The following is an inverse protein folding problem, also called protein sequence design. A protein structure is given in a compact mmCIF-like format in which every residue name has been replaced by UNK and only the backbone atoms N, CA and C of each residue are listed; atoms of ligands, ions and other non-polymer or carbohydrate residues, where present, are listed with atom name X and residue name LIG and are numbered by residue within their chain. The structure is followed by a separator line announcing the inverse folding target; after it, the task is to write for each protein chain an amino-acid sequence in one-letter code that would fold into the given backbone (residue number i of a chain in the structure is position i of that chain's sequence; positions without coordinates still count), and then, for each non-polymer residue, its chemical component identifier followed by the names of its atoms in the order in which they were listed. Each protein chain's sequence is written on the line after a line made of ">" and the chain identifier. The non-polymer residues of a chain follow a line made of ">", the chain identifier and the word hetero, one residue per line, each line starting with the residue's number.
data_IF_818296129498
#
_entry.id   IF_818296129498
#
_cell.length_a   1.000
_cell.length_b   1.000
_cell.length_c   1.000
_cell.angle_alpha   90.00
_cell.angle_beta   90.00
_cell.angle_gamma   90.00
#
_symmetry.space_group_name_H-M   'P 1'
#
loop_
_entity.id
_entity.type
_entity.pdbx_description
1 polymer ?
#
# COMPACT_ATOMS: atom_id res chain seq x y z
N UNK A 1 -31.92 -12.59 19.55
CA UNK A 1 -30.65 -12.45 19.87
C UNK A 1 -30.51 -11.32 18.57
N UNK A 2 -29.66 -10.19 19.21
CA UNK A 2 -29.42 -9.31 18.49
C UNK A 2 -28.42 -9.64 17.59
N UNK A 3 -28.36 -9.82 16.52
CA UNK A 3 -27.28 -10.28 15.41
C UNK A 3 -26.20 -9.01 16.15
N UNK A 4 -24.99 -9.31 16.58
CA UNK A 4 -24.08 -8.55 16.93
C UNK A 4 -22.92 -8.27 15.33
N UNK A 5 -22.83 -6.96 14.78
CA UNK A 5 -22.25 -6.73 13.58
C UNK A 5 -21.02 -7.12 13.42
N UNK A 6 -20.43 -7.12 12.67
CA UNK A 6 -19.08 -7.09 12.60
C UNK A 6 -18.41 -6.15 12.81
N UNK A 7 -17.24 -5.93 13.56
CA UNK A 7 -16.39 -4.74 13.87
C UNK A 7 -15.72 -4.20 12.44
N UNK A 8 -15.81 -2.45 12.70
CA UNK A 8 -15.28 -2.29 11.40
C UNK A 8 -13.82 -1.74 11.72
N UNK A 9 -13.10 -1.82 10.76
CA UNK A 9 -11.16 -1.07 11.23
C UNK A 9 -11.31 0.26 11.18
N UNK A 10 -11.48 0.79 11.90
CA UNK A 10 -11.82 2.57 12.20
C UNK A 10 -10.68 2.57 12.54
N UNK A 11 -9.70 3.49 11.82
CA UNK A 11 -8.01 4.36 11.63
C UNK A 11 -7.44 2.67 12.11
N UNK A 12 -7.73 1.10 11.69
CA UNK A 12 -6.90 0.32 11.18
C UNK A 12 -6.11 -0.01 9.66
N UNK A 13 -4.68 0.36 9.66
CA UNK A 13 -4.31 -0.10 8.33
C UNK A 13 -3.44 -1.23 8.30
N UNK A 14 -3.26 -1.82 9.15
CA UNK A 14 -2.49 -3.39 9.42
C UNK A 14 -3.67 -4.37 9.15
N UNK A 15 -3.20 -5.39 7.83
CA UNK A 15 -3.72 -6.22 7.65
C UNK A 15 -3.99 -7.44 8.64
N UNK A 16 -2.34 -8.07 9.32
CA UNK A 16 -2.81 -8.52 10.55
C UNK A 16 -3.41 -8.05 11.58
N UNK A 17 -3.74 -7.16 11.74
CA UNK A 17 -4.29 -6.62 13.13
C UNK A 17 -5.56 -6.77 12.79
N UNK A 18 -6.28 -6.25 11.37
CA UNK A 18 -7.77 -6.64 10.92
C UNK A 18 -7.96 -8.23 11.25
N UNK A 19 -7.22 -8.84 10.69
CA UNK A 19 -7.66 -10.45 10.70
C UNK A 19 -7.32 -10.89 11.75
N UNK A 20 -6.37 -10.65 12.97
CA UNK A 20 -6.69 -11.30 14.14
C UNK A 20 -7.57 -10.71 15.05
N UNK A 21 -8.06 -9.06 14.31
CA UNK A 21 -9.14 -8.69 15.52
C UNK A 21 -10.65 -9.70 15.14
N UNK A 22 -10.33 -9.99 13.98
CA UNK A 22 -11.54 -9.97 13.27
C UNK A 22 -12.47 -9.17 12.65
N UNK A 23 -12.16 -8.09 12.41
CA UNK A 23 -12.39 -6.65 11.34
C UNK A 23 -13.32 -7.09 10.70
N UNK A 24 -14.19 -6.47 9.98
CA UNK A 24 -14.66 -6.38 8.33
C UNK A 24 -13.30 -6.69 7.58
N UNK A 25 -13.20 -6.90 6.60
CA UNK A 25 -12.32 -6.99 5.80
C UNK A 25 -12.72 -7.15 4.05
N UNK A 26 -13.00 -5.96 3.42
CA UNK A 26 -13.07 -6.77 1.52
C UNK A 26 -11.60 -7.23 1.22
N UNK A 27 -12.89 -8.24 0.67
CA UNK A 27 -11.25 -9.07 -0.29
C UNK A 27 -10.44 -8.62 -1.18
N UNK A 28 -9.77 -7.79 -1.15
CA UNK A 28 -8.67 -7.46 -2.57
C UNK A 28 -7.70 -8.51 -2.65
N UNK A 29 -7.59 -9.25 -2.25
CA UNK A 29 -6.73 -10.60 -1.94
C UNK A 29 -5.95 -11.01 -3.47
N UNK A 30 -7.09 -11.25 -4.60
CA UNK A 30 -7.07 -11.41 -5.29
C UNK A 30 -5.63 -10.49 -6.35
N UNK A 31 -6.05 -9.15 -6.15
CA UNK A 31 -5.16 -8.60 -6.65
C UNK A 31 -3.67 -8.06 -6.20
N UNK A 32 -3.50 -8.93 -4.92
CA UNK A 32 -1.72 -9.36 -4.36
C UNK A 32 -1.92 -10.39 -5.00
N UNK A 33 -2.53 -11.39 -5.39
CA UNK A 33 -2.14 -12.90 -6.24
C UNK A 33 -1.47 -11.90 -7.62
N UNK A 34 -2.47 -11.11 -8.41
CA UNK A 34 -2.44 -10.93 -9.66
C UNK A 34 -0.41 -9.86 -10.01
N UNK A 35 -0.49 -9.29 -8.84
CA UNK A 35 0.63 -8.39 -8.88
C UNK A 35 1.76 -8.82 -8.40
N UNK A 36 1.87 -9.88 -7.52
CA UNK A 36 3.23 -11.05 -7.41
C UNK A 36 3.59 -11.54 -8.50
N UNK A 37 2.49 -12.47 -9.45
CA UNK A 37 2.46 -13.04 -10.38
C UNK A 37 2.53 -12.31 -11.88
N UNK A 38 2.76 -11.19 -11.91
CA UNK A 38 2.69 -10.33 -12.83
C UNK A 38 3.64 -10.05 -13.80
N UNK A 39 3.85 -10.22 -15.03
CA UNK A 39 5.46 -9.96 -16.06
C UNK A 39 6.08 -8.64 -15.60
N UNK A 40 6.02 -7.85 -14.14
CA UNK A 40 6.58 -6.56 -14.10
C UNK A 40 7.42 -7.08 -12.77
N UNK A 41 8.38 -6.76 -12.20
CA UNK A 41 8.79 -6.89 -10.55
C UNK A 41 8.67 -5.86 -10.09
N UNK A 42 8.40 -4.13 -10.68
CA UNK A 42 8.00 -3.06 -10.16
C UNK A 42 6.91 -2.62 -10.54
N UNK A 43 5.96 -2.53 -9.31
CA UNK A 43 4.74 -1.77 -9.55
C UNK A 43 4.45 -0.68 -8.98
N UNK A 44 3.66 0.64 -9.81
CA UNK A 44 3.01 1.59 -9.35
C UNK A 44 1.57 1.80 -9.09
N UNK A 45 1.31 2.43 -8.22
CA UNK A 45 -0.22 2.35 -7.62
C UNK A 45 -0.09 3.95 -6.91
N UNK A 46 -1.35 4.68 -8.07
CA UNK A 46 -1.64 6.13 -6.99
C UNK A 46 -3.34 5.70 -6.96
N UNK A 47 -3.45 6.25 -5.70
CA UNK A 47 -4.87 6.80 -5.29
C UNK A 47 -4.69 7.67 -4.39
N UNK A 48 -6.24 8.65 -4.14
CA UNK A 48 -6.45 9.43 -3.16
C UNK A 48 -6.11 9.07 -1.99
N UNK A 49 -5.98 9.82 -0.93
CA UNK A 49 -5.95 9.59 0.69
C UNK A 49 -6.93 8.52 1.22
N UNK A 50 -7.02 8.11 2.01
CA UNK A 50 -8.20 6.77 2.69
C UNK A 50 -8.73 6.20 1.86
N UNK A 51 -8.08 5.52 0.82
CA UNK A 51 -8.66 4.36 -0.03
C UNK A 51 -7.88 3.02 0.04
N UNK A 52 -7.18 2.72 1.12
CA UNK A 52 -6.50 1.58 1.95
C UNK A 52 -5.46 1.41 1.05
N UNK A 53 -4.26 2.43 0.64
CA UNK A 53 -3.06 2.15 0.02
C UNK A 53 -2.41 1.31 0.90
N UNK A 54 -1.87 1.64 1.97
CA UNK A 54 -1.40 1.16 3.38
C UNK A 54 -1.63 -0.11 3.82
N UNK A 55 -3.03 -0.64 3.92
CA UNK A 55 -3.54 -1.93 4.26
C UNK A 55 -3.86 -2.73 2.96
N UNK A 56 -3.70 -2.60 1.60
CA UNK A 56 -2.67 -3.47 0.54
C UNK A 56 -1.22 -3.13 0.42
N UNK A 57 -0.70 -2.17 1.25
CA UNK A 57 0.55 -2.33 1.04
C UNK A 57 1.24 -3.39 2.65
N UNK A 58 0.37 -3.19 3.64
CA UNK A 58 0.65 -4.05 4.50
C UNK A 58 -0.15 -5.73 4.76
N UNK A 59 -0.68 -5.91 3.22
CA UNK A 59 -1.28 -7.09 2.84
C UNK A 59 -0.31 -7.72 2.11
N UNK A 60 0.34 -6.69 1.39
CA UNK A 60 1.61 -7.64 0.22
C UNK A 60 2.91 -7.76 1.23
N UNK A 61 2.73 -6.76 2.26
CA UNK A 61 4.16 -7.34 3.57
C UNK A 61 3.66 -8.65 3.63
N UNK A 62 2.37 -9.14 4.54
CA UNK A 62 2.33 -10.15 5.21
C UNK A 62 2.12 -11.53 3.94
N UNK A 63 1.95 -10.97 2.74
CA UNK A 63 1.76 -12.33 1.76
C UNK A 63 3.18 -12.74 1.64
N UNK A 64 4.23 -11.57 1.22
CA UNK A 64 5.58 -11.75 1.01
C UNK A 64 6.36 -12.44 2.25
N UNK A 65 6.20 -12.01 3.63
CA UNK A 65 6.43 -12.90 4.48
C UNK A 65 6.09 -14.22 4.85
N UNK A 66 5.08 -15.18 3.77
CA UNK A 66 4.68 -16.68 3.83
C UNK A 66 3.85 -16.40 4.89
N UNK A 67 2.90 -15.75 5.56
CA UNK A 67 2.34 -15.79 6.80
C UNK A 67 0.25 -15.75 6.20
N UNK A 68 0.98 -17.13 5.89
CA UNK A 68 -0.42 -17.81 5.52
C UNK A 68 -1.94 -17.94 6.38
N UNK A 69 -1.48 -17.73 7.41
CA UNK A 69 -2.42 -17.83 8.50
C UNK A 69 -3.61 -16.80 8.18
N UNK A 70 -2.90 -15.75 8.22
CA UNK A 70 -3.73 -14.26 7.82
C UNK A 70 -4.33 -14.63 6.73
N UNK A 71 -4.28 -15.17 5.90
CA UNK A 71 -5.70 -15.47 4.50
C UNK A 71 -6.72 -16.41 4.31
N UNK A 72 -6.51 -17.07 5.94
CA UNK A 72 -7.60 -17.94 5.75
C UNK A 72 -8.83 -17.24 5.52
N UNK A 73 -9.67 -18.17 4.50
CA UNK A 73 -11.04 -18.02 4.11
C UNK A 73 -11.23 -16.90 2.90
N UNK A 74 -9.82 -16.15 2.18
CA UNK A 74 -9.96 -15.53 1.61
C UNK A 74 -9.53 -15.89 -0.03
N UNK A 75 -9.66 -14.44 -0.98
CA UNK A 75 -9.17 -15.35 -2.63
C UNK A 75 -7.75 -16.01 -2.33
N UNK A 76 -7.23 -15.40 -2.12
CA UNK A 76 -5.51 -15.28 -1.95
C UNK A 76 -5.28 -16.94 -2.03
N UNK A 77 -5.76 -17.71 -0.29
CA UNK A 77 -5.72 -19.14 -0.10
C UNK A 77 -5.65 -20.11 -1.02
N UNK A 78 -6.66 -19.81 -1.72
CA UNK A 78 -7.25 -21.22 -2.60
C UNK A 78 -6.53 -20.64 -4.22
N UNK A 79 -5.60 -19.09 -4.10
CA UNK A 79 -4.89 -19.64 -5.95
C UNK A 79 -3.37 -18.87 -5.67
N UNK A 80 -3.07 -19.35 -4.20
CA UNK A 80 -1.68 -19.59 -3.92
C UNK A 80 -1.32 -20.67 -3.48
N UNK A 81 -0.18 -21.35 -4.23
CA UNK A 81 0.29 -23.02 -3.80
C UNK A 81 1.52 -22.92 -3.04
N UNK A 82 2.37 -21.70 -3.24
CA UNK A 82 3.09 -21.55 -2.88
C UNK A 82 3.98 -20.49 -1.87
N UNK A 83 3.52 -20.82 -1.00
CA UNK A 83 3.72 -19.52 0.38
C UNK A 83 5.08 -19.31 0.51
N UNK A 84 6.20 -18.85 -0.40
CA UNK A 84 7.42 -18.62 -0.67
C UNK A 84 7.72 -17.24 1.18
N UNK A 85 8.70 -17.44 2.24
CA UNK A 85 8.83 -16.48 2.47
C UNK A 85 10.10 -15.94 1.78
N UNK A 86 10.03 -14.46 1.56
CA UNK A 86 11.01 -13.00 1.07
C UNK A 86 11.69 -12.25 2.41
N UNK A 87 12.80 -11.81 2.25
CA UNK A 87 12.68 -10.70 3.04
C UNK A 87 12.58 -9.32 2.93
N UNK A 88 11.05 -8.57 3.52
CA UNK A 88 10.53 -7.45 3.15
C UNK A 88 11.52 -6.05 3.96
N UNK A 89 11.37 -5.31 2.67
CA UNK A 89 11.94 -4.05 3.80
C UNK A 89 10.78 -3.16 2.91
N UNK A 90 9.73 -3.02 4.05
CA UNK A 90 8.54 -1.30 4.16
C UNK A 90 8.76 -0.07 4.62
N UNK A 91 8.34 0.47 3.92
CA UNK A 91 9.03 1.92 4.12
C UNK A 91 7.95 2.87 3.73
N UNK A 92 7.13 3.30 4.80
CA UNK A 92 6.03 4.20 4.72
C UNK A 92 6.76 5.60 5.13
N UNK A 93 6.76 5.93 4.46
CA UNK A 93 7.22 7.66 3.95
C UNK A 93 6.34 9.11 4.79
N UNK A 94 5.13 8.37 4.84
CA UNK A 94 4.32 9.59 6.05
C UNK A 94 4.34 9.58 7.04
N UNK A 95 5.75 9.31 8.05
CA UNK A 95 5.64 9.25 8.96
C UNK A 95 6.08 10.49 9.98
N UNK A 96 6.69 11.42 9.08
CA UNK A 96 6.85 12.51 9.34
C UNK A 96 6.54 13.90 8.50
N UNK A 97 6.91 15.11 9.41
CA UNK A 97 6.85 16.07 8.36
C UNK A 97 8.32 16.53 7.53
N UNK A 98 8.50 16.52 6.42
CA UNK A 98 9.69 16.83 5.83
C UNK A 98 9.44 18.47 5.19
N UNK A 99 10.46 18.88 6.78
CA UNK A 99 10.20 20.36 6.14
C UNK A 99 11.86 21.20 5.63
N UNK A 100 12.74 20.08 5.77
CA UNK A 100 13.90 20.12 4.87
C UNK A 100 15.15 18.82 4.86
N UNK A 101 16.37 19.12 4.37
CA UNK A 101 17.04 17.93 3.81
C UNK A 101 17.47 17.50 5.16
N UNK A 102 17.65 18.37 5.88
CA UNK A 102 18.40 17.15 7.11
C UNK A 102 17.56 16.60 7.92
N UNK A 103 16.01 17.22 8.34
CA UNK A 103 14.67 16.48 8.79
C UNK A 103 14.79 14.91 7.82
N UNK A 104 14.13 15.28 6.33
CA UNK A 104 14.29 14.08 5.40
C UNK A 104 15.08 13.07 5.99
N UNK A 105 16.91 13.60 5.42
CA UNK A 105 17.97 12.21 5.56
C UNK A 105 17.87 11.79 6.93
N UNK A 106 17.56 12.21 8.12
CA UNK A 106 17.43 11.54 9.92
C UNK A 106 16.41 10.77 9.38
N UNK A 107 14.99 11.46 8.94
CA UNK A 107 14.08 9.73 9.25
C UNK A 107 14.46 8.69 8.16
N UNK A 108 15.04 8.63 6.61
CA UNK A 108 15.65 7.67 6.01
C UNK A 108 16.61 6.96 6.85
N UNK A 109 17.85 7.94 7.55
CA UNK A 109 18.63 6.93 8.92
C UNK A 109 17.92 6.06 9.41
N UNK A 110 16.92 6.53 10.17
CA UNK A 110 16.09 5.87 11.04
C UNK A 110 15.85 4.74 10.72
N UNK A 111 14.52 4.88 9.38
CA UNK A 111 14.44 3.09 9.25
C UNK A 111 15.22 2.61 8.32
N UNK A 112 16.73 3.22 7.67
CA UNK A 112 17.58 2.29 7.48
C UNK A 112 18.32 1.24 8.48
N UNK A 113 18.35 1.89 9.85
CA UNK A 113 18.57 1.50 11.54
C UNK A 113 18.22 0.29 11.91
N UNK A 114 16.74 0.32 11.54
CA UNK A 114 15.91 -1.37 11.69
C UNK A 114 16.16 -2.13 10.73
N UNK A 115 16.33 -1.99 9.70
CA UNK A 115 16.73 -2.84 9.00
C UNK A 115 18.45 -3.32 9.12
N UNK A 116 19.07 -2.30 9.33
CA UNK A 116 20.82 -2.78 9.55
C UNK A 116 20.57 -3.82 10.68
N UNK A 117 19.70 -3.16 11.74
CA UNK A 117 19.89 -4.48 12.89
C UNK A 117 19.49 -5.51 12.62
N UNK A 118 18.70 -6.20 11.71
CA UNK A 118 18.89 -7.54 10.92
C UNK A 118 19.58 -7.95 10.47
N UNK A 119 20.65 -7.31 9.37
CA UNK A 119 21.11 -7.70 8.06
C UNK A 119 22.27 -6.82 8.42
N UNK A 120 22.14 -6.01 9.18
CA UNK A 120 24.05 -5.61 9.49
C UNK A 120 24.00 -4.50 8.69
N UNK A 121 25.36 -3.66 8.98
CA UNK A 121 26.18 -2.17 8.19
C UNK A 121 27.24 -2.76 7.68
N UNK A 122 28.01 -2.66 6.14
CA UNK A 122 28.81 -2.73 5.79
C UNK A 122 29.96 -1.57 5.83
N UNK A 123 30.79 -1.85 6.05
CA UNK A 123 32.06 -0.72 5.87
C UNK A 123 32.18 0.30 4.67
N UNK A 124 32.30 1.48 5.01
CA UNK A 124 32.20 2.22 4.45
C UNK A 124 30.60 3.00 3.71
N UNK A 125 29.95 2.31 4.04
CA UNK A 125 28.37 2.60 3.70
C UNK A 125 27.76 3.74 4.55
N UNK A 126 28.38 5.55 4.01
CA UNK A 126 28.39 6.41 4.77
C UNK A 126 26.62 6.99 4.26
N UNK A 127 25.94 6.90 3.13
CA UNK A 127 25.56 7.81 2.45
C UNK A 127 23.95 6.86 2.76
N UNK A 128 22.88 7.34 2.70
CA UNK A 128 21.67 6.29 2.67
C UNK A 128 21.19 5.76 1.56
N UNK A 129 21.78 5.92 0.42
CA UNK A 129 21.79 5.45 -0.78
C UNK A 129 22.67 4.06 -0.70
N UNK A 130 23.61 4.02 -0.52
CA UNK A 130 24.99 2.89 0.07
C UNK A 130 23.98 1.97 1.27
N UNK A 131 23.88 2.94 2.01
CA UNK A 131 22.87 1.74 3.26
C UNK A 131 21.93 1.07 2.35
N UNK A 132 21.05 1.17 2.30
CA UNK A 132 20.31 0.87 1.41
C UNK A 132 20.36 0.32 0.50
N UNK A 133 21.43 0.23 -0.30
CA UNK A 133 21.74 -1.15 -1.07
C UNK A 133 22.64 -2.33 -0.12
N UNK A 134 23.71 -1.76 0.35
CA UNK A 134 24.09 -2.68 1.16
C UNK A 134 23.24 -3.74 2.05
N UNK A 135 22.17 -3.24 2.57
CA UNK A 135 20.92 -3.72 3.27
C UNK A 135 20.38 -4.93 1.89
N UNK A 136 20.08 -3.93 1.10
CA UNK A 136 19.47 -5.14 -0.38
C UNK A 136 20.21 -6.62 -0.18
N UNK A 137 21.82 -6.44 -0.70
CA UNK A 137 22.88 -6.84 -1.00
C UNK A 137 22.51 -7.87 0.56
N UNK A 138 22.58 -7.57 1.24
CA UNK A 138 22.77 -8.59 2.86
C UNK A 138 21.54 -9.33 3.16
N UNK A 139 20.62 -8.97 2.73
CA UNK A 139 19.27 -9.58 3.09
C UNK A 139 18.87 -11.18 2.17
N UNK A 140 19.63 -10.65 1.06
CA UNK A 140 19.92 -11.69 -0.34
C UNK A 140 20.74 -12.90 0.30
N UNK A 141 21.68 -12.44 0.51
CA UNK A 141 23.10 -12.90 0.67
C UNK A 141 22.91 -14.08 2.03
N UNK A 142 22.00 -13.41 3.01
CA UNK A 142 22.12 -14.03 4.68
C UNK A 142 20.80 -15.17 3.99
N UNK A 143 19.69 -14.72 3.07
CA UNK A 143 18.58 -15.44 2.72
C UNK A 143 18.48 -16.52 2.11
N UNK A 144 19.18 -16.23 0.90
CA UNK A 144 19.64 -16.72 -0.29
C UNK A 144 18.32 -16.19 -1.30
N UNK A 145 17.56 -15.09 -0.72
CA UNK A 145 15.87 -15.19 -1.36
C UNK A 145 15.99 -13.41 -2.06
N UNK A 146 15.42 -13.35 -2.85
CA UNK A 146 15.27 -11.89 -3.54
C UNK A 146 14.74 -11.12 -2.48
N UNK A 147 14.92 -10.21 -2.45
CA UNK A 147 14.28 -9.33 -1.17
C UNK A 147 12.97 -8.33 -2.08
N UNK A 148 12.02 -8.51 -1.26
CA UNK A 148 10.60 -7.42 -1.76
C UNK A 148 10.97 -5.88 -0.87
N UNK A 149 10.52 -5.02 -2.08
CA UNK A 149 10.68 -3.60 -1.47
C UNK A 149 9.44 -2.75 -1.34
N UNK A 150 8.86 -2.49 -0.09
CA UNK A 150 7.63 -1.96 -0.24
C UNK A 150 7.68 -0.18 0.19
N UNK A 151 7.16 0.53 -0.67
CA UNK A 151 7.46 1.77 -0.21
C UNK A 151 5.71 2.52 -0.20
N UNK A 152 5.49 3.17 0.53
CA UNK A 152 3.93 3.73 1.15
C UNK A 152 4.16 5.17 1.29
N UNK A 153 3.45 5.86 0.83
CA UNK A 153 3.24 7.24 0.35
C UNK A 153 4.40 7.82 -0.14
N UNK A 154 5.21 7.16 -1.46
CA UNK A 154 6.53 7.68 -1.91
C UNK A 154 6.93 9.01 -2.01
N UNK A 155 5.36 10.29 -2.13
CA UNK A 155 5.54 11.24 -2.70
C UNK A 155 5.65 12.41 -1.22
N UNK A 156 4.81 11.71 -0.28
CA UNK A 156 4.75 12.30 0.87
C UNK A 156 5.94 13.55 1.48
N UNK A 157 7.47 13.27 1.36
CA UNK A 157 8.28 14.31 1.57
C UNK A 157 8.34 15.31 0.75
N UNK A 158 7.79 15.04 -0.60
CA UNK A 158 7.83 16.29 -1.58
C UNK A 158 6.30 16.84 -1.69
N UNK A 159 5.25 16.65 -0.93
CA UNK A 159 4.02 17.06 -1.01
C UNK A 159 3.90 18.08 0.45
N UNK A 160 4.87 18.25 0.87
CA UNK A 160 4.94 18.67 2.53
C UNK A 160 5.62 20.35 1.62
N UNK A 161 6.58 20.20 1.08
CA UNK A 161 7.36 21.69 0.46
C UNK A 161 6.65 21.85 -1.18
N UNK A 162 5.64 21.40 -1.25
CA UNK A 162 4.99 20.90 -3.07
C UNK A 162 5.34 22.65 -3.14
N UNK A 163 4.92 23.58 -2.33
CA UNK A 163 4.48 25.20 -2.49
C UNK A 163 6.10 25.67 -2.25
N UNK A 164 7.33 24.84 -1.73
CA UNK A 164 8.71 26.00 -1.56
C UNK A 164 9.77 25.64 -2.14
N UNK A 165 9.99 26.58 -3.08
CA UNK A 165 10.20 26.83 -4.19
C UNK A 165 11.90 26.76 -4.41
N UNK A 166 12.57 26.81 -2.91
CA UNK A 166 13.99 26.25 -2.35
C UNK A 166 14.38 24.89 -1.93
N UNK A 167 13.47 24.35 -0.98
CA UNK A 167 12.98 23.33 -0.20
C UNK A 167 12.49 21.87 -1.75
N UNK A 168 11.99 21.92 -2.36
CA UNK A 168 11.43 20.84 -3.25
C UNK A 168 12.32 20.66 -4.08
N UNK A 169 13.50 21.30 -4.80
CA UNK A 169 14.06 20.94 -5.92
C UNK A 169 15.37 19.80 -4.95
N UNK A 170 15.71 20.52 -3.73
CA UNK A 170 16.70 19.60 -2.53
C UNK A 170 16.05 18.53 -2.12
N UNK A 171 15.21 18.57 -1.80
CA UNK A 171 14.15 17.12 -1.03
C UNK A 171 14.03 15.67 -2.03
N UNK A 172 13.31 16.72 -3.71
CA UNK A 172 13.50 15.62 -4.68
C UNK A 172 14.92 14.91 -5.18
N UNK A 173 16.03 15.75 -4.85
CA UNK A 173 17.50 15.05 -5.34
C UNK A 173 17.78 13.82 -4.01
N UNK A 174 17.35 14.43 -2.89
CA UNK A 174 17.76 13.38 -1.59
C UNK A 174 16.80 12.29 -1.83
N UNK A 175 15.57 12.30 -2.63
CA UNK A 175 14.22 10.99 -2.72
C UNK A 175 15.02 9.81 -3.81
N UNK A 176 15.51 11.01 -4.97
CA UNK A 176 15.87 10.49 -6.05
C UNK A 176 17.30 9.50 -5.30
N UNK A 177 18.60 10.09 -5.08
CA UNK A 177 19.32 9.32 -4.61
C UNK A 177 18.80 8.21 -3.23
N UNK A 178 18.08 7.87 -2.57
CA UNK A 178 17.27 7.44 -1.67
C UNK A 178 16.39 5.71 -2.60
N UNK A 179 16.01 6.66 -3.63
CA UNK A 179 15.63 5.44 -4.55
C UNK A 179 16.47 4.63 -6.00
N UNK A 180 17.82 5.51 -5.40
CA UNK A 180 18.01 5.03 -7.09
C UNK A 180 18.87 2.93 -6.91
N UNK A 181 19.24 3.05 -5.65
CA UNK A 181 19.48 1.36 -5.48
C UNK A 181 18.46 0.18 -5.98
N UNK A 182 17.04 0.57 -6.31
CA UNK A 182 16.23 0.30 -6.67
C UNK A 182 16.48 -0.46 -8.11
N UNK A 183 17.23 0.42 -8.79
CA UNK A 183 17.70 0.48 -10.36
C UNK A 183 18.68 -0.87 -10.24
N UNK A 184 20.26 -0.22 -9.03
CA UNK A 184 21.12 -1.02 -9.25
C UNK A 184 20.99 -2.73 -8.33
N UNK A 185 20.30 -2.71 -7.91
CA UNK A 185 19.95 -4.07 -7.04
C UNK A 185 19.20 -5.10 -7.69
N UNK A 186 18.81 -4.41 -9.08
CA UNK A 186 17.33 -5.34 -9.39
C UNK A 186 17.96 -6.90 -9.89
N UNK A 187 18.95 -7.37 -10.01
CA UNK A 187 18.59 -9.10 -9.43
C UNK A 187 18.76 -9.67 -8.29
N UNK A 188 18.86 -8.96 -7.76
CA UNK A 188 17.95 -9.21 -6.01
C UNK A 188 16.91 -9.17 -5.66
N UNK A 189 16.06 -8.16 -6.41
CA UNK A 189 14.87 -8.09 -6.23
C UNK A 189 13.66 -9.11 -6.64
N UNK A 190 12.99 -9.54 -5.76
CA UNK A 190 11.51 -10.24 -6.46
C UNK A 190 10.34 -9.06 -6.43
N UNK A 191 10.63 -8.04 -6.00
CA UNK A 191 9.02 -7.57 -6.00
C UNK A 191 9.32 -5.80 -5.28
N UNK A 192 9.14 -4.78 -5.98
CA UNK A 192 8.95 -3.78 -6.19
C UNK A 192 7.67 -3.00 -5.82
N UNK A 193 6.55 -2.56 -4.94
CA UNK A 193 5.73 -2.05 -4.84
C UNK A 193 5.65 -0.28 -4.36
N UNK A 194 5.37 0.70 -4.91
CA UNK A 194 5.23 2.42 -4.90
C UNK A 194 3.94 2.54 -4.76
N UNK A 195 4.01 3.01 -3.66
CA UNK A 195 2.11 3.65 -3.95
C UNK A 195 2.44 5.66 -3.04
N UNK A 196 1.43 6.12 -3.62
CA UNK A 196 1.25 7.34 -3.32
C UNK A 196 0.07 8.47 -4.09
N UNK A 197 -0.26 9.48 -3.50
CA UNK A 197 -1.62 10.50 -4.08
C UNK A 197 -0.82 10.78 -5.45
N UNK A 198 0.09 11.35 -5.64
CA UNK A 198 0.77 11.76 -6.85
C UNK A 198 0.78 11.21 -8.27
N UNK A 199 0.58 11.59 -9.13
CA UNK A 199 0.45 10.46 -10.31
C UNK A 199 2.19 10.83 -10.68
N UNK A 200 2.77 9.62 -11.18
CA UNK A 200 4.28 9.22 -11.21
C UNK A 200 5.12 10.25 -11.70
N UNK A 201 4.57 10.94 -13.14
CA UNK A 201 5.32 11.78 -13.67
C UNK A 201 5.24 13.02 -13.30
N UNK A 202 4.49 13.67 -12.35
CA UNK A 202 4.51 14.48 -11.88
C UNK A 202 6.07 15.34 -11.03
N UNK A 203 5.98 14.42 -10.56
CA UNK A 203 7.70 14.41 -9.59
C UNK A 203 8.57 14.38 -10.18
N UNK A 204 9.21 13.51 -11.05
CA UNK A 204 10.23 13.04 -11.92
C UNK A 204 11.76 12.51 -10.89
N UNK A 205 11.19 11.52 -9.73
CA UNK A 205 11.63 11.14 -8.73
C UNK A 205 12.71 9.73 -9.51
N UNK A 206 11.64 9.34 -10.30
CA UNK A 206 11.96 8.01 -10.98
C UNK A 206 12.32 7.45 -12.30
N UNK A 207 13.14 8.67 -12.86
CA UNK A 207 13.37 9.16 -14.09
C UNK A 207 14.50 8.19 -14.55
N UNK A 208 14.71 7.05 -13.83
CA UNK A 208 15.62 5.84 -13.67
C UNK A 208 15.23 4.91 -13.93
N UNK A 209 14.39 4.88 -13.77
CA UNK A 209 13.35 3.25 -13.22
C UNK A 209 12.44 3.27 -14.62
N UNK A 210 12.68 2.76 -15.39
CA UNK A 210 11.81 2.60 -17.23
C UNK A 210 10.96 1.52 -17.35
N UNK A 211 11.26 0.53 -15.58
CA UNK A 211 10.44 -0.70 -16.09
C UNK A 211 9.77 -0.64 -14.94
N UNK A 212 8.89 0.15 -15.01
CA UNK A 212 8.14 0.65 -13.41
C UNK A 212 6.55 0.63 -13.94
N UNK A 213 5.33 -0.55 -14.16
CA UNK A 213 4.49 -0.91 -14.58
C UNK A 213 3.36 0.29 -13.56
N UNK A 214 2.44 1.27 -14.69
CA UNK A 214 1.72 2.21 -13.52
C UNK A 214 0.39 0.90 -14.01
N UNK A 215 -0.01 0.77 -12.48
CA UNK A 215 -1.46 0.31 -12.51
C UNK A 215 -2.48 0.88 -11.86
N UNK A 216 -2.13 2.18 -12.03
CA UNK A 216 -3.61 3.29 -11.28
C UNK A 216 -4.21 3.22 -11.84
N UNK A 217 -4.23 3.14 -13.41
CA UNK A 217 -5.48 3.57 -14.89
C UNK A 217 -5.99 2.26 -15.41
N UNK A 218 -5.31 1.46 -14.90
CA UNK A 218 -5.52 -0.21 -15.84
C UNK A 218 -7.26 -0.65 -15.39
N UNK A 219 -7.38 -0.97 -15.94
CA UNK A 219 -9.20 -1.15 -15.77
C UNK A 219 -8.98 -2.36 -14.70
N UNK A 220 -8.41 -3.62 -14.87
CA UNK A 220 -8.28 -4.79 -14.22
C UNK A 220 -7.86 -4.12 -12.51
N UNK A 221 -7.32 -3.10 -12.88
CA UNK A 221 -6.77 -2.82 -10.79
C UNK A 221 -7.80 -1.70 -10.77
N UNK A 222 -8.80 -1.29 -11.38
CA UNK A 222 -9.70 -0.39 -11.10
C UNK A 222 -10.07 -0.17 -9.60
N UNK A 223 -10.61 -1.48 -9.23
CA UNK A 223 -11.27 -1.77 -7.85
C UNK A 223 -10.47 -2.34 -6.79
N UNK A 224 -9.17 -2.24 -6.75
CA UNK A 224 -8.39 -2.82 -5.85
C UNK A 224 -7.84 -1.82 -4.46
N UNK A 225 -8.41 -0.81 -4.75
CA UNK A 225 -8.59 -0.28 -3.50
C UNK A 225 -10.35 0.49 -3.48
N UNK A 226 -10.75 1.08 -2.32
CA UNK A 226 -12.01 1.47 -2.12
C UNK A 226 -12.98 0.43 -2.27
N UNK A 227 -14.04 0.64 -2.05
CA UNK A 227 -15.36 -0.66 -2.08
C UNK A 227 -16.11 0.12 -3.65
N UNK A 228 -16.51 -1.18 -4.27
CA UNK A 228 -17.52 -1.38 -5.52
C UNK A 228 -18.75 -1.66 -4.57
N UNK A 229 -19.93 -0.88 -5.65
CA UNK A 229 -21.38 -1.39 -5.33
C UNK A 229 -21.26 -2.93 -5.13
N UNK A 230 -20.47 -3.90 -6.11
CA UNK A 230 -20.74 -5.21 -5.84
C UNK A 230 -19.81 -6.15 -4.47
N UNK A 231 -19.00 -5.41 -4.50
CA UNK A 231 -18.34 -5.89 -3.26
C UNK A 231 -19.37 -5.59 -1.89
N UNK A 232 -20.11 -4.39 -1.78
CA UNK A 232 -21.00 -4.04 -0.80
C UNK A 232 -22.13 -4.98 -1.05
N UNK A 233 -22.69 -5.42 -2.09
CA UNK A 233 -23.74 -6.36 -1.83
C UNK A 233 -23.41 -7.98 -2.01
N UNK A 234 -22.10 -8.07 -1.81
CA UNK A 234 -21.79 -9.45 -1.85
C UNK A 234 -20.88 -9.86 -0.62
N UNK A 235 -19.82 -8.56 -0.16
CA UNK A 235 -19.31 -8.70 1.21
C UNK A 235 -20.24 -7.92 2.54
N UNK A 236 -20.95 -7.48 2.21
CA UNK A 236 -21.55 -6.01 3.61
C UNK A 236 -22.74 -6.72 3.42
N UNK A 237 -23.58 -7.32 2.88
CA UNK A 237 -25.38 -7.89 2.35
C UNK A 237 -25.89 -7.99 3.96
N UNK A 238 -25.50 -8.63 5.32
CA UNK A 238 -25.84 -8.42 6.55
C UNK A 238 -25.45 -7.27 7.15
N UNK A 239 -24.68 -6.43 6.55
CA UNK A 239 -24.53 -4.89 7.07
C UNK A 239 -25.36 -4.30 6.11
N UNK A 240 -25.56 -4.35 5.46
CA UNK A 240 -26.50 -3.51 5.03
C UNK A 240 -28.10 -4.00 5.38
N UNK A 241 -28.56 -5.39 5.40
CA UNK A 241 -29.60 -5.35 6.07
C UNK A 241 -29.68 -5.15 8.12
N UNK A 242 -29.14 -4.92 8.32
CA UNK A 242 -29.09 -4.31 10.10
C UNK A 242 -29.10 -3.05 9.63
N UNK A 243 -28.07 -2.24 9.20
CA UNK A 243 -28.98 -0.60 8.63
C UNK A 243 -29.79 -0.53 7.41
N UNK A 244 -30.48 -0.63 6.96
CA UNK A 244 -31.86 -1.15 6.56
C UNK A 244 -32.75 -1.08 7.50
N UNK A 245 -33.05 -2.30 8.60
CA UNK A 245 -33.68 -2.54 9.88
C UNK A 245 -33.62 -1.13 10.55
N UNK A 246 -32.41 -0.42 10.78
CA UNK A 246 -32.03 0.38 11.79
C UNK A 246 -32.69 1.80 10.89
N UNK A 247 -32.66 2.11 9.75
CA UNK A 247 -32.83 3.48 8.91
C UNK A 247 -34.51 3.03 8.81
N UNK A 248 -35.08 2.03 8.73
CA UNK A 248 -36.55 1.59 8.34
C UNK A 248 -37.17 2.07 6.79
N UNK A 249 -35.73 1.97 5.68
CA UNK A 249 -35.34 1.59 4.84
C UNK A 249 -35.20 0.19 3.79
N UNK A 250 -35.27 0.38 2.59
CA UNK A 250 -34.82 -1.14 2.06
C UNK A 250 -33.40 -0.97 1.60
N UNK A 251 -32.78 -2.19 1.62
CA UNK A 251 -31.43 -1.95 1.21
C UNK A 251 -31.07 -1.51 -0.19
N UNK A 252 -31.61 -0.96 -1.19
CA UNK A 252 -31.42 0.14 -2.49
C UNK A 252 -31.29 0.92 -1.78
N UNK A 253 -32.04 1.27 -1.23
CA UNK A 253 -32.01 3.01 -0.28
C UNK A 253 -30.96 3.33 0.73
N UNK A 254 -30.73 1.96 1.18
CA UNK A 254 -29.22 2.20 2.26
C UNK A 254 -28.16 2.95 1.14
N UNK A 255 -27.87 1.77 0.08
CA UNK A 255 -26.64 1.87 -1.07
C UNK A 255 -26.66 3.30 -1.60
N UNK A 256 -28.08 4.09 -2.15
CA UNK A 256 -28.08 5.27 -2.56
C UNK A 256 -27.69 6.10 -1.53
N UNK A 257 -27.90 5.82 -0.54
CA UNK A 257 -27.29 6.97 0.55
C UNK A 257 -25.92 6.80 1.21
N UNK A 258 -25.26 5.84 0.59
CA UNK A 258 -24.33 5.60 0.94
C UNK A 258 -23.28 6.60 -0.01
N UNK A 259 -23.59 6.14 -1.29
CA UNK A 259 -23.02 6.62 -2.58
C UNK A 259 -23.16 8.28 -2.68
N UNK A 260 -24.63 8.87 -1.97
CA UNK A 260 -24.40 10.19 -2.08
C UNK A 260 -23.72 10.86 -0.83
N UNK A 261 -23.24 9.84 0.19
CA UNK A 261 -22.22 10.59 1.39
C UNK A 261 -20.57 9.95 1.02
N UNK A 262 -20.15 9.07 -0.18
CA UNK A 262 -19.03 8.28 -0.13
C UNK A 262 -18.51 8.42 -1.40
N UNK A 263 -19.64 8.56 -2.81
CA UNK A 263 -19.17 8.38 -4.24
C UNK A 263 -18.52 9.66 -4.72
N UNK A 264 -17.93 9.57 -5.65
CA UNK A 264 -17.12 9.88 -6.30
C UNK A 264 -15.90 10.08 -7.25
N UNK A 265 -15.11 8.90 -7.42
CA UNK A 265 -13.95 8.62 -7.52
C UNK A 265 -14.14 7.75 -8.83
N UNK A 266 -13.57 8.16 -10.15
CA UNK A 266 -13.20 6.83 -11.03
C UNK A 266 -11.85 6.46 -11.26
N UNK A 267 -11.27 5.80 -11.53
CA UNK A 267 -10.06 5.30 -11.51
C UNK A 267 -10.01 4.61 -12.99
N UNK A 268 -11.09 4.55 -13.68
CA UNK A 268 -10.73 4.25 -15.44
C UNK A 268 -12.32 5.06 -16.14
N UNK A 269 -11.51 4.34 -17.46
CA UNK A 269 -13.02 5.30 -18.76
C UNK A 269 -14.10 4.44 -18.14
N UNK A 270 -14.43 3.54 -17.71
CA UNK A 270 -15.02 2.97 -17.31
C UNK A 270 -16.38 3.34 -15.72
N UNK A 271 -17.49 3.55 -16.07
CA UNK A 271 -18.68 3.86 -14.80
C UNK A 271 -18.08 2.75 -13.49
N UNK A 272 -17.19 2.67 -12.81
CA UNK A 272 -16.97 1.76 -11.70
C UNK A 272 -16.80 3.09 -10.33
N UNK A 273 -18.36 2.86 -10.13
CA UNK A 273 -18.36 3.87 -8.64
C UNK A 273 -17.84 3.03 -7.75
N UNK A 274 -16.96 3.74 -7.03
CA UNK A 274 -15.86 3.29 -5.39
C UNK A 274 -15.76 4.49 -4.53
N UNK A 275 -16.20 3.71 -3.58
CA UNK A 275 -16.40 4.49 -2.20
C UNK A 275 -15.12 4.70 -1.71
N UNK A 276 -14.50 5.67 -0.66
CA UNK A 276 -14.05 5.80 0.49
C UNK A 276 -14.33 5.25 1.54
N UNK A 277 -12.94 3.72 2.06
CA UNK A 277 -13.38 3.46 2.87
C UNK A 277 -13.30 3.43 3.72
N UNK A 278 -12.88 5.05 4.54
CA UNK A 278 -12.62 5.16 5.80
C UNK A 278 -13.47 6.45 5.91
N UNK A 279 -14.10 7.06 5.05
CA UNK A 279 -15.35 8.06 5.93
C UNK A 279 -16.59 7.01 6.47
N UNK A 280 -16.48 5.69 6.13
CA UNK A 280 -18.31 4.95 6.81
C UNK A 280 -18.02 5.39 8.35
N UNK A 281 -17.02 5.60 8.94
CA UNK A 281 -16.68 5.58 10.67
C UNK A 281 -17.40 6.71 11.18
N UNK A 282 -17.62 7.86 10.12
CA UNK A 282 -18.11 8.91 11.11
C UNK A 282 -19.77 9.16 11.11
N UNK A 283 -20.44 7.79 11.11
CA UNK A 283 -21.94 7.71 10.67
C UNK A 283 -22.41 6.89 11.95
N UNK A 284 -21.71 6.73 12.90
CA UNK A 284 -22.40 5.80 14.20
C UNK A 284 -22.59 6.77 15.32
#
# INVERSE_FOLDING_TARGET
>A
MERQGRLYPIGIQTFEKIRVGNYMYIDKTEYVYRMAHSDSNYIFLSRPRRFGKSLLTSTLEAYFEGRRELFKGLALERLETEWTEYPVLHFDMSTAKHVDKERLESELNLKLIEYENVYGRGEGEENVNQRFQGIIRRAYEQTGRQVVVLIDEYDAPLLDVVHEEKNLPVLRNVMRNFYSPLKACDPYLRFVFLTGITKFSQLSIFSELNNIKNISMLPEYAAICGITEEEMATQMDEDLDILAGRLNVNCEEVVKKLKAHYDGYHFTLSLIHISEPTRQAEIS
#
